data_IF_523201235018
#
_entry.id   IF_523201235018
#
_cell.length_a   1.000
_cell.length_b   1.000
_cell.length_c   1.000
_cell.angle_alpha   90.00
_cell.angle_beta   90.00
_cell.angle_gamma   90.00
#
_symmetry.space_group_name_H-M   'P 1'
#
loop_
_entity.id
_entity.type
_entity.pdbx_description
1 polymer ?
#
# COMPACT_ATOMS: atom_id res chain seq x y z
N UNK A 1 -11.83 24.15 -28.09
CA UNK A 1 -11.62 23.94 -26.88
C UNK A 1 -12.85 24.00 -25.83
N UNK A 2 -13.23 23.01 -25.95
CA UNK A 2 -14.25 22.92 -24.52
C UNK A 2 -14.40 22.33 -23.18
N UNK A 3 -14.93 22.88 -22.69
CA UNK A 3 -14.64 23.24 -20.81
C UNK A 3 -15.00 22.18 -20.26
N UNK A 4 -16.11 21.41 -20.75
CA UNK A 4 -16.44 19.89 -20.70
C UNK A 4 -15.58 18.61 -20.89
N UNK A 5 -14.41 19.09 -21.52
CA UNK A 5 -13.33 17.60 -21.19
C UNK A 5 -12.29 17.78 -20.38
N UNK A 6 -11.98 19.09 -19.83
CA UNK A 6 -11.08 19.52 -18.51
C UNK A 6 -11.16 18.32 -17.15
N UNK A 7 -10.48 17.64 -16.75
CA UNK A 7 -9.93 17.16 -15.63
C UNK A 7 -9.22 17.71 -14.74
N UNK A 8 -8.89 17.45 -13.46
CA UNK A 8 -7.90 17.59 -12.60
C UNK A 8 -6.16 16.93 -12.69
N UNK A 9 -7.06 15.46 -12.81
CA UNK A 9 -5.77 14.52 -12.70
C UNK A 9 -4.25 14.70 -11.86
N UNK A 10 -3.31 15.30 -12.31
CA UNK A 10 -2.07 15.28 -11.22
C UNK A 10 -1.67 16.60 -11.32
N UNK A 11 -2.47 17.30 -11.87
CA UNK A 11 -2.47 18.85 -11.59
C UNK A 11 -3.08 19.42 -10.25
N UNK A 12 -2.33 20.55 -9.14
CA UNK A 12 -2.87 21.24 -8.56
C UNK A 12 -4.72 21.59 -8.72
N UNK A 13 -5.57 21.50 -7.68
CA UNK A 13 -6.98 22.05 -7.81
C UNK A 13 -7.23 23.17 -8.35
N UNK A 14 -6.36 24.40 -7.76
CA UNK A 14 -6.15 25.87 -8.19
C UNK A 14 -6.62 26.11 -9.11
N UNK A 15 -4.85 25.08 -9.57
CA UNK A 15 -4.82 25.47 -11.71
C UNK A 15 -5.91 24.98 -12.62
N UNK A 16 -6.45 23.42 -11.93
CA UNK A 16 -7.41 23.15 -12.51
C UNK A 16 -8.36 24.09 -12.69
N UNK A 17 -9.14 24.82 -11.41
CA UNK A 17 -10.40 25.80 -11.09
C UNK A 17 -9.78 26.73 -11.63
N UNK A 18 -8.97 27.37 -11.71
CA UNK A 18 -8.57 28.86 -12.39
C UNK A 18 -8.90 28.55 -14.02
N UNK A 19 -8.30 27.66 -14.57
CA UNK A 19 -8.24 27.49 -16.08
C UNK A 19 -9.59 27.10 -16.59
N UNK A 20 -10.63 26.29 -15.88
CA UNK A 20 -11.97 26.64 -16.24
C UNK A 20 -13.07 27.40 -15.99
N UNK A 21 -12.46 28.41 -14.72
CA UNK A 21 -13.03 29.73 -15.03
C UNK A 21 -13.29 30.52 -15.87
N UNK A 22 -11.24 30.70 -16.07
CA UNK A 22 -10.95 31.34 -17.01
C UNK A 22 -11.35 30.58 -18.27
N UNK A 23 -11.25 29.82 -19.03
CA UNK A 23 -12.28 29.35 -19.91
C UNK A 23 -13.69 30.10 -19.90
N UNK A 24 -14.74 29.70 -18.83
CA UNK A 24 -15.63 30.15 -18.48
C UNK A 24 -16.27 31.72 -18.78
N UNK A 25 -15.02 32.22 -18.26
CA UNK A 25 -15.24 33.50 -19.04
C UNK A 25 -15.16 34.44 -19.80
N UNK A 26 -14.01 33.11 -20.88
CA UNK A 26 -14.22 33.48 -22.50
C UNK A 26 -15.10 33.09 -23.31
N UNK A 27 -16.40 32.46 -22.34
CA UNK A 27 -17.32 31.88 -22.72
C UNK A 27 -18.56 33.07 -22.63
N UNK A 28 -18.02 33.64 -22.01
CA UNK A 28 -19.17 34.83 -21.68
C UNK A 28 -19.69 35.96 -22.65
N UNK A 29 -18.78 36.39 -23.22
CA UNK A 29 -18.59 36.74 -24.33
C UNK A 29 -20.13 36.42 -25.70
N UNK A 30 -20.38 34.87 -25.55
CA UNK A 30 -20.83 34.34 -26.95
C UNK A 30 -22.62 33.17 -25.91
N UNK A 31 -22.55 34.19 -24.85
CA UNK A 31 -24.01 33.17 -24.54
C UNK A 31 -23.64 31.60 -23.80
N UNK A 32 -22.70 31.12 -23.62
CA UNK A 32 -22.52 29.97 -23.08
C UNK A 32 -21.49 30.28 -21.86
N UNK A 33 -22.28 30.88 -20.89
CA UNK A 33 -21.62 31.18 -19.49
C UNK A 33 -22.13 30.42 -18.51
N UNK A 34 -21.37 29.78 -17.95
CA UNK A 34 -22.14 29.06 -16.52
C UNK A 34 -22.00 29.94 -15.31
N UNK A 35 -23.14 30.15 -14.54
CA UNK A 35 -22.89 30.49 -13.48
C UNK A 35 -22.18 29.80 -12.19
N UNK A 36 -21.48 30.68 -11.27
CA UNK A 36 -21.02 29.89 -10.11
C UNK A 36 -21.66 28.53 -9.82
N UNK A 37 -22.29 27.80 -9.53
CA UNK A 37 -23.64 26.76 -9.40
C UNK A 37 -23.14 25.79 -9.77
N UNK A 38 -22.91 26.15 -11.82
CA UNK A 38 -23.35 25.49 -12.66
C UNK A 38 -21.72 24.83 -12.56
N UNK A 39 -20.44 25.75 -12.66
CA UNK A 39 -19.40 25.81 -12.93
C UNK A 39 -18.74 25.06 -11.66
N UNK A 40 -19.21 25.33 -10.66
CA UNK A 40 -18.74 24.57 -9.41
C UNK A 40 -19.11 23.02 -9.29
N UNK A 41 -20.68 22.31 -9.69
CA UNK A 41 -20.83 21.26 -10.30
C UNK A 41 -20.10 20.14 -11.40
N UNK A 42 -19.73 21.64 -12.15
CA UNK A 42 -18.82 21.18 -13.10
C UNK A 42 -17.39 21.18 -12.54
N UNK A 43 -16.56 21.48 -11.51
CA UNK A 43 -15.53 21.80 -11.44
C UNK A 43 -15.38 19.84 -10.12
N UNK A 44 -16.76 20.00 -9.39
CA UNK A 44 -16.57 18.75 -8.78
C UNK A 44 -16.75 17.74 -9.29
N UNK A 45 -17.54 17.62 -10.80
CA UNK A 45 -17.43 16.14 -11.10
C UNK A 45 -16.11 15.90 -11.93
N UNK A 46 -15.37 17.20 -12.28
CA UNK A 46 -13.86 16.70 -12.40
C UNK A 46 -12.77 16.30 -11.97
N UNK A 47 -12.90 17.03 -10.26
CA UNK A 47 -12.31 17.05 -9.72
C UNK A 47 -11.37 15.94 -9.43
N UNK A 48 -10.71 15.24 -8.71
CA UNK A 48 -9.78 14.27 -8.88
C UNK A 48 -10.32 12.81 -7.51
N UNK A 49 -10.96 12.14 -7.85
CA UNK A 49 -11.86 10.79 -7.24
C UNK A 49 -11.79 11.17 -5.49
N UNK A 50 -10.78 10.88 -5.28
CA UNK A 50 -10.21 10.80 -3.69
C UNK A 50 -10.19 12.64 -3.38
N UNK A 51 -10.13 13.67 -3.70
CA UNK A 51 -10.54 14.77 -3.29
C UNK A 51 -11.86 15.23 -3.45
N UNK A 52 -12.82 14.41 -4.24
CA UNK A 52 -14.42 14.59 -4.25
C UNK A 52 -14.84 13.87 -2.61
N UNK A 53 -14.31 13.05 -2.68
CA UNK A 53 -14.69 12.04 -1.52
C UNK A 53 -13.97 12.52 0.03
N UNK A 54 -12.60 13.38 0.34
CA UNK A 54 -12.33 14.29 1.29
C UNK A 54 -13.05 15.42 1.17
N UNK A 55 -13.65 16.25 0.17
CA UNK A 55 -14.48 17.30 0.36
C UNK A 55 -16.34 16.64 1.12
N UNK A 56 -16.45 15.65 0.70
CA UNK A 56 -17.74 14.82 1.25
C UNK A 56 -17.28 14.45 2.83
N UNK A 57 -16.43 13.71 2.91
CA UNK A 57 -15.75 13.63 4.57
C UNK A 57 -15.80 14.62 5.15
N UNK A 58 -15.00 15.92 4.64
CA UNK A 58 -15.21 17.37 5.64
C UNK A 58 -16.28 18.12 5.73
N UNK A 59 -17.20 17.91 4.79
CA UNK A 59 -18.68 18.20 4.57
C UNK A 59 -18.75 19.46 3.66
N UNK A 60 -17.37 19.82 3.38
CA UNK A 60 -16.79 21.15 2.17
C UNK A 60 -18.02 21.39 1.19
N UNK A 61 -19.05 20.69 0.49
CA UNK A 61 -20.36 20.59 -0.09
C UNK A 61 -21.28 21.42 0.63
N UNK A 62 -20.92 21.43 1.89
CA UNK A 62 -22.28 22.26 2.60
C UNK A 62 -22.19 23.66 2.28
N UNK A 63 -20.97 24.33 2.21
CA UNK A 63 -20.54 25.67 1.85
C UNK A 63 -21.04 26.36 0.33
N UNK A 64 -22.26 27.37 0.65
CA UNK A 64 -23.25 27.88 -0.84
C UNK A 64 -22.51 28.76 -1.33
N UNK A 65 -21.53 29.69 -0.50
CA UNK A 65 -20.65 30.71 -1.12
C UNK A 65 -19.21 29.95 -1.96
N UNK A 66 -19.70 30.04 -3.51
CA UNK A 66 -18.64 29.72 -4.05
C UNK A 66 -16.85 29.74 -3.59
N UNK A 67 -16.84 31.36 -3.84
CA UNK A 67 -15.09 31.73 -3.10
C UNK A 67 -14.96 30.80 -1.52
N UNK A 68 -15.75 30.12 -0.81
CA UNK A 68 -15.55 29.92 0.45
C UNK A 68 -15.13 28.41 0.04
N UNK A 69 -15.89 28.17 -0.39
CA UNK A 69 -15.78 26.59 -1.00
C UNK A 69 -14.55 26.16 -1.95
N UNK A 70 -13.86 27.26 -2.68
CA UNK A 70 -12.76 27.08 -3.61
C UNK A 70 -11.95 27.02 -2.92
N UNK A 71 -11.32 27.93 -1.60
CA UNK A 71 -10.33 27.97 -0.68
C UNK A 71 -10.61 27.09 -0.12
N UNK A 72 -11.47 26.53 1.20
CA UNK A 72 -11.77 25.04 1.81
C UNK A 72 -11.28 23.92 0.66
N UNK A 73 -11.52 23.51 -0.62
CA UNK A 73 -11.06 22.50 -1.23
C UNK A 73 -9.67 22.72 -1.62
N UNK A 74 -9.08 24.20 -2.20
CA UNK A 74 -7.66 24.52 -2.46
C UNK A 74 -6.53 23.48 -1.25
N UNK A 75 -7.60 23.80 0.29
CA UNK A 75 -6.37 23.90 1.67
C UNK A 75 -6.24 22.11 1.75
N UNK A 76 -7.70 21.43 0.97
CA UNK A 76 -7.65 20.01 1.29
C UNK A 76 -6.97 19.46 -0.17
N UNK A 77 -6.63 20.32 -1.00
CA UNK A 77 -5.66 19.61 -1.99
C UNK A 77 -4.19 19.64 -1.74
N UNK A 78 -4.17 21.31 -1.60
CA UNK A 78 -2.67 21.09 -0.73
C UNK A 78 -1.63 20.37 0.62
N UNK A 79 -2.90 19.95 1.29
CA UNK A 79 -2.45 19.03 2.37
C UNK A 79 -2.97 17.53 2.09
N UNK A 80 -3.43 17.51 0.54
CA UNK A 80 -2.76 16.19 0.00
C UNK A 80 -1.83 16.00 -0.47
N UNK A 81 -1.51 16.59 -0.86
CA UNK A 81 0.32 17.35 -1.79
C UNK A 81 0.97 16.76 -1.04
N UNK A 82 0.84 17.37 0.20
CA UNK A 82 1.79 17.41 1.07
C UNK A 82 2.14 15.73 1.12
N UNK A 83 1.11 15.31 1.90
CA UNK A 83 0.88 14.58 2.72
C UNK A 83 1.93 13.19 1.62
N UNK A 84 1.03 13.39 0.48
CA UNK A 84 1.86 12.46 -0.82
C UNK A 84 3.55 12.62 -0.98
N UNK A 85 4.20 13.89 -0.77
CA UNK A 85 5.22 14.22 -1.12
C UNK A 85 6.17 13.89 -0.31
N UNK A 86 5.53 13.97 1.05
CA UNK A 86 6.37 13.23 2.49
C UNK A 86 6.07 11.69 2.57
N UNK A 87 5.26 10.86 2.06
CA UNK A 87 4.89 9.42 2.06
C UNK A 87 6.08 9.12 0.69
N UNK A 88 6.03 9.95 -0.22
CA UNK A 88 7.14 9.79 -1.32
C UNK A 88 8.65 9.47 -0.79
N UNK A 89 9.55 10.62 0.01
CA UNK A 89 10.44 11.21 0.35
C UNK A 89 10.91 10.34 0.83
N UNK A 90 9.66 9.67 1.78
CA UNK A 90 9.91 8.21 3.02
C UNK A 90 10.35 6.71 2.43
N UNK A 91 9.41 6.86 1.44
CA UNK A 91 9.46 5.74 0.69
C UNK A 91 11.15 5.30 -0.17
N UNK A 92 11.49 6.93 -1.03
CA UNK A 92 12.31 6.93 -1.25
C UNK A 92 13.87 6.49 -0.07
N UNK A 93 13.63 7.41 0.86
CA UNK A 93 14.49 6.95 1.87
C UNK A 93 14.51 5.58 1.60
N UNK A 94 13.60 4.77 2.32
CA UNK A 94 13.73 3.27 2.83
C UNK A 94 14.46 2.52 1.56
N UNK A 95 13.99 2.36 0.13
CA UNK A 95 14.83 2.18 -0.81
C UNK A 95 16.25 2.39 -1.01
N UNK A 96 16.87 3.58 -0.90
CA UNK A 96 18.08 3.60 -0.61
C UNK A 96 18.56 2.80 0.55
N UNK A 97 18.30 2.92 1.73
CA UNK A 97 18.60 1.97 2.83
C UNK A 97 18.41 0.67 2.79
N UNK A 98 17.85 0.83 1.78
CA UNK A 98 17.77 -1.30 1.70
C UNK A 98 19.31 -1.87 1.47
N UNK A 99 19.94 -2.48 2.00
CA UNK A 99 21.70 -2.91 1.34
C UNK A 99 21.09 -3.69 0.53
N UNK A 100 22.17 -3.38 -0.66
CA UNK A 100 22.49 -3.96 -1.62
C UNK A 100 23.15 -5.71 -0.90
N UNK A 101 22.11 -6.43 -1.15
CA UNK A 101 22.12 -7.52 -0.29
C UNK A 101 23.03 -8.32 -1.71
N UNK A 102 24.48 -8.12 -0.91
CA UNK A 102 25.85 -8.32 -1.69
C UNK A 102 25.61 -10.04 -2.47
N UNK A 103 24.93 -10.58 -3.28
CA UNK A 103 25.21 -11.34 -4.07
C UNK A 103 26.24 -11.37 -5.21
N UNK A 104 27.58 -11.01 -4.83
CA UNK A 104 28.75 -11.46 -5.51
C UNK A 104 30.16 -11.74 -5.19
N UNK A 105 29.92 -12.45 -4.07
CA UNK A 105 30.13 -13.37 -3.17
C UNK A 105 30.72 -14.61 -4.59
N UNK A 106 31.85 -14.34 -5.36
CA UNK A 106 32.55 -15.80 -6.05
C UNK A 106 33.56 -16.45 -4.35
N UNK A 107 32.40 -18.10 -4.64
CA UNK A 107 33.20 -18.46 -3.54
C UNK A 107 34.58 -18.96 -4.72
N UNK A 108 35.66 -18.88 -4.09
CA UNK A 108 36.76 -19.71 -4.17
C UNK A 108 36.75 -21.32 -4.68
N UNK A 109 36.89 -21.32 -5.70
CA UNK A 109 36.11 -23.55 -6.22
C UNK A 109 37.73 -24.14 -5.96
N UNK A 110 37.77 -24.57 -4.69
CA UNK A 110 38.98 -25.65 -4.08
C UNK A 110 38.00 -27.04 -3.43
N UNK A 111 37.89 -28.14 -3.67
CA UNK A 111 38.93 -28.98 -5.19
C UNK A 111 38.02 -30.39 -5.00
N UNK A 112 38.32 -31.29 -5.58
CA UNK A 112 38.47 -32.52 -6.06
C UNK A 112 37.47 -33.68 -5.94
N UNK A 113 36.92 -33.97 -7.14
CA UNK A 113 36.74 -35.42 -7.04
C UNK A 113 36.95 -36.10 -8.92
N UNK A 114 37.78 -37.13 -9.04
CA UNK A 114 37.10 -37.65 -10.24
C UNK A 114 38.18 -38.93 -10.32
N UNK A 115 38.24 -40.08 -10.28
CA UNK A 115 36.84 -40.74 -10.49
C UNK A 115 37.43 -42.32 -10.45
N UNK A 116 36.61 -43.03 -9.99
CA UNK A 116 36.16 -44.92 -9.85
C UNK A 116 37.21 -45.86 -9.51
N UNK A 117 36.84 -47.07 -9.42
CA UNK A 117 35.19 -47.56 -9.25
C UNK A 117 35.46 -48.49 -8.16
N UNK A 118 33.69 -49.44 -8.02
CA UNK A 118 33.83 -51.22 -8.07
C UNK A 118 33.14 -51.54 -6.64
N UNK A 119 32.55 -52.48 -6.32
CA UNK A 119 31.68 -53.47 -6.02
C UNK A 119 30.71 -53.10 -5.12
N UNK A 120 29.67 -53.39 -4.74
CA UNK A 120 28.77 -54.59 -5.10
C UNK A 120 27.96 -54.95 -3.25
N UNK A 121 26.96 -54.79 -2.59
CA UNK A 121 26.07 -56.05 -2.83
C UNK A 121 24.76 -55.56 -2.07
N UNK A 122 23.53 -56.25 -2.82
CA UNK A 122 22.01 -56.81 -2.08
C UNK A 122 21.37 -55.86 -1.71
N UNK A 123 20.21 -55.09 -1.89
CA UNK A 123 19.29 -55.75 -1.26
C UNK A 123 18.53 -55.23 -0.11
N UNK A 124 17.26 -54.15 -0.51
CA UNK A 124 15.77 -54.69 -0.04
C UNK A 124 15.06 -53.27 -0.06
N UNK A 125 14.28 -53.85 -0.31
CA UNK A 125 12.97 -52.53 -1.22
C UNK A 125 12.33 -51.88 0.10
N UNK A 126 12.34 -50.47 0.51
CA UNK A 126 10.73 -49.61 1.12
C UNK A 126 10.95 -48.58 0.83
N UNK A 127 10.08 -47.86 -0.76
CA UNK A 127 9.64 -46.79 -0.75
C UNK A 127 9.14 -45.99 0.66
N UNK A 128 9.82 -45.27 1.17
CA UNK A 128 8.96 -44.15 1.88
C UNK A 128 9.65 -42.65 1.39
N UNK A 129 8.55 -42.34 0.77
CA UNK A 129 8.67 -41.08 0.54
C UNK A 129 8.62 -39.48 1.30
N UNK A 130 10.01 -39.38 2.08
CA UNK A 130 10.69 -38.60 2.91
C UNK A 130 9.92 -37.44 2.31
N UNK A 131 8.69 -36.88 3.40
CA UNK A 131 8.57 -35.43 2.89
C UNK A 131 8.89 -34.91 4.09
N UNK A 132 9.82 -34.12 3.64
CA UNK A 132 11.10 -33.25 4.12
C UNK A 132 9.78 -31.85 4.94
N UNK A 133 8.84 -32.12 6.39
CA UNK A 133 7.87 -31.51 6.66
C UNK A 133 9.12 -30.32 7.48
N UNK A 134 9.32 -29.33 6.82
CA UNK A 134 10.40 -27.99 7.97
C UNK A 134 9.39 -27.88 9.19
N UNK A 135 9.60 -27.88 10.20
CA UNK A 135 8.92 -27.78 11.37
C UNK A 135 8.80 -26.57 11.30
N UNK A 136 7.75 -25.49 11.53
CA UNK A 136 7.12 -24.39 11.54
C UNK A 136 7.91 -23.96 12.72
N UNK A 137 8.19 -22.57 13.15
CA UNK A 137 8.39 -22.31 14.49
C UNK A 137 6.77 -22.10 14.93
N UNK A 138 7.01 -22.76 16.35
CA UNK A 138 5.71 -22.66 17.42
C UNK A 138 4.96 -21.04 17.40
N UNK A 139 4.07 -20.71 17.51
CA UNK A 139 3.23 -19.88 17.29
C UNK A 139 3.46 -18.89 18.64
N UNK A 140 4.26 -17.71 18.26
CA UNK A 140 4.65 -16.74 19.69
C UNK A 140 3.37 -16.65 20.31
N UNK A 141 3.81 -16.12 21.00
CA UNK A 141 2.35 -14.82 22.02
C UNK A 141 2.29 -14.10 21.47
N UNK A 142 2.97 -13.63 21.02
CA UNK A 142 2.39 -12.17 20.45
C UNK A 142 1.76 -12.20 18.82
N UNK A 143 2.02 -13.34 18.00
CA UNK A 143 1.37 -13.70 16.97
C UNK A 143 0.68 -14.34 17.37
N UNK A 144 -0.21 -15.25 18.66
CA UNK A 144 -0.94 -15.89 19.00
C UNK A 144 -2.20 -14.47 19.45
N UNK A 145 -2.02 -13.52 20.25
CA UNK A 145 -2.66 -12.37 20.87
C UNK A 145 -3.11 -11.61 19.67
N UNK A 146 -2.22 -11.28 18.33
CA UNK A 146 -2.72 -10.76 17.36
C UNK A 146 -3.80 -11.26 16.39
N UNK A 147 -3.97 -12.88 16.17
CA UNK A 147 -4.58 -13.59 15.60
C UNK A 147 -5.77 -13.61 16.57
N UNK A 148 -5.77 -14.01 17.67
CA UNK A 148 -6.97 -13.88 18.55
C UNK A 148 -7.90 -12.24 18.94
N UNK A 149 -6.87 -11.39 18.18
CA UNK A 149 -7.74 -10.03 18.37
C UNK A 149 -8.49 -9.89 17.03
N UNK A 150 -7.60 -10.07 15.45
CA UNK A 150 -8.14 -10.42 14.55
C UNK A 150 -9.50 -11.37 13.75
N UNK A 151 -9.72 -12.19 14.62
CA UNK A 151 -10.48 -12.97 14.04
C UNK A 151 -9.96 -14.25 13.16
N UNK A 152 -8.46 -14.71 13.04
CA UNK A 152 -7.61 -15.23 12.60
C UNK A 152 -7.78 -16.79 13.54
N UNK A 153 -7.14 -17.24 12.15
CA UNK A 153 -7.14 -19.20 12.57
C UNK A 153 -5.83 -19.04 13.31
N UNK A 154 -5.89 -19.95 14.34
CA UNK A 154 -4.30 -20.55 14.81
C UNK A 154 -3.97 -21.69 14.02
N UNK A 155 -4.12 -22.43 13.01
CA UNK A 155 -3.42 -23.64 12.28
C UNK A 155 -3.14 -22.77 10.96
N UNK A 156 -3.38 -21.74 10.43
CA UNK A 156 -3.01 -21.39 9.18
C UNK A 156 -2.88 -20.12 9.17
N UNK A 157 -2.41 -19.17 10.31
CA UNK A 157 -2.02 -18.27 10.52
C UNK A 157 -2.39 -16.82 9.89
N UNK A 158 -3.71 -16.74 9.23
CA UNK A 158 -4.44 -16.04 8.49
C UNK A 158 -5.66 -14.99 9.60
N UNK A 159 -5.45 -13.63 8.93
CA UNK A 159 -5.90 -13.00 10.02
C UNK A 159 -7.93 -12.60 9.27
N UNK A 160 -9.13 -12.49 9.62
CA UNK A 160 -10.10 -12.35 9.22
C UNK A 160 -10.61 -13.57 8.27
N UNK A 161 -10.77 -14.59 9.26
CA UNK A 161 -11.63 -15.82 8.41
C UNK A 161 -12.38 -16.23 9.68
N UNK A 162 -13.30 -16.99 8.31
CA UNK A 162 -14.62 -17.29 8.58
C UNK A 162 -14.47 -18.52 9.35
N UNK A 163 -13.53 -19.30 9.75
CA UNK A 163 -13.33 -20.63 10.67
C UNK A 163 -11.96 -20.17 11.91
N UNK A 164 -12.10 -21.45 12.43
CA UNK A 164 -11.50 -21.31 13.16
C UNK A 164 -10.66 -22.85 13.20
N UNK A 165 -9.53 -23.20 14.18
CA UNK A 165 -8.36 -24.39 13.89
C UNK A 165 -9.37 -25.49 14.02
N UNK A 166 -10.25 -25.71 14.69
CA UNK A 166 -11.19 -27.05 14.39
C UNK A 166 -11.75 -27.79 12.95
N UNK A 167 -11.97 -26.14 12.11
CA UNK A 167 -12.46 -26.08 11.21
C UNK A 167 -11.84 -25.72 9.99
N UNK A 168 -10.23 -25.05 9.63
CA UNK A 168 -9.30 -25.20 9.15
C UNK A 168 -8.89 -25.98 7.75
N UNK A 169 -9.66 -25.66 6.23
CA UNK A 169 -9.37 -26.87 5.47
C UNK A 169 -8.34 -26.34 5.00
N UNK A 170 -7.20 -25.72 5.56
CA UNK A 170 -5.77 -26.06 5.11
C UNK A 170 -4.87 -26.42 5.77
N UNK A 171 -4.31 -26.81 5.01
CA UNK A 171 -2.83 -27.65 5.46
C UNK A 171 -2.47 -26.99 6.75
N UNK A 172 -1.04 -27.19 7.13
CA UNK A 172 -0.59 -26.03 8.06
C UNK A 172 0.51 -25.08 7.24
N UNK A 173 0.36 -23.54 7.11
CA UNK A 173 0.82 -23.11 6.37
C UNK A 173 2.72 -23.37 6.37
N UNK A 174 3.31 -23.54 4.96
CA UNK A 174 4.58 -23.74 4.32
C UNK A 174 5.36 -22.47 4.99
N UNK A 175 6.62 -23.01 6.14
CA UNK A 175 7.15 -21.81 6.72
C UNK A 175 8.15 -21.25 5.39
N UNK A 176 8.33 -21.46 4.65
CA UNK A 176 8.81 -20.95 3.26
C UNK A 176 8.09 -19.13 3.22
N UNK A 177 6.41 -19.31 3.34
CA UNK A 177 6.06 -17.83 2.88
C UNK A 177 6.60 -16.76 4.51
N UNK A 178 7.06 -17.11 5.60
CA UNK A 178 7.18 -16.34 6.41
C UNK A 178 8.15 -15.31 6.33
N UNK A 179 8.15 -13.72 5.70
CA UNK A 179 8.96 -12.84 6.75
C UNK A 179 8.94 -12.14 7.32
N UNK A 180 9.35 -12.84 8.49
CA UNK A 180 9.85 -11.95 9.85
C UNK A 180 9.66 -10.66 10.04
N UNK A 181 8.43 -9.68 10.32
CA UNK A 181 8.52 -8.63 10.87
C UNK A 181 8.62 -8.09 12.23
N UNK A 182 10.90 -7.61 12.05
CA UNK A 182 11.33 -7.21 13.74
C UNK A 182 10.31 -6.20 13.85
N UNK A 183 9.43 -6.26 15.43
CA UNK A 183 9.03 -4.88 15.73
C UNK A 183 9.97 -4.17 16.36
N UNK A 184 9.91 -3.14 16.01
CA UNK A 184 10.86 -2.08 16.71
C UNK A 184 10.00 -1.58 17.58
N UNK A 185 10.80 -1.79 19.09
CA UNK A 185 10.08 -1.06 20.47
C UNK A 185 9.97 0.52 20.09
N UNK A 186 9.20 0.69 20.77
CA UNK A 186 8.99 2.34 20.94
C UNK A 186 9.77 3.03 21.57
N UNK A 187 10.76 4.00 21.26
CA UNK A 187 11.64 4.81 21.46
C UNK A 187 11.21 5.27 22.77
N UNK A 188 12.26 5.41 23.86
CA UNK A 188 11.84 5.39 25.30
C UNK A 188 12.00 7.17 25.11
N UNK A 189 11.18 7.82 25.75
CA UNK A 189 10.49 9.31 26.02
C UNK A 189 12.11 9.47 26.86
N UNK A 190 13.14 9.98 26.21
CA UNK A 190 13.77 10.98 27.28
C UNK A 190 13.15 12.64 27.86
N UNK A 191 13.21 11.65 29.12
CA UNK A 191 12.81 12.75 30.30
C UNK A 191 14.07 13.86 30.02
N UNK A 192 13.45 15.39 29.99
CA UNK A 192 14.65 16.29 30.37
C UNK A 192 14.82 16.76 31.56
N UNK A 193 16.19 16.68 31.79
CA UNK A 193 16.82 17.28 33.12
C UNK A 193 17.62 18.34 32.94
#
# INVERSE_FOLDING_TARGET
>A
MSILHMKQGSRPFIDFALDMMGRNNLLAMIASFMNNDFIRDAIEARMEPDLATECHRESINCFKAFKVWMDKVKRLDEKRHWCLEEITKEFVRLSIKAPANNSGGQAPLRTFTAMNPSKAVSSSSSSSSSSNFISIPKLTADKRKLLQNNGGCFKCHRFWTNHISPHCPNLPVDGSMYKMIKVVPPRPANYMS
#
